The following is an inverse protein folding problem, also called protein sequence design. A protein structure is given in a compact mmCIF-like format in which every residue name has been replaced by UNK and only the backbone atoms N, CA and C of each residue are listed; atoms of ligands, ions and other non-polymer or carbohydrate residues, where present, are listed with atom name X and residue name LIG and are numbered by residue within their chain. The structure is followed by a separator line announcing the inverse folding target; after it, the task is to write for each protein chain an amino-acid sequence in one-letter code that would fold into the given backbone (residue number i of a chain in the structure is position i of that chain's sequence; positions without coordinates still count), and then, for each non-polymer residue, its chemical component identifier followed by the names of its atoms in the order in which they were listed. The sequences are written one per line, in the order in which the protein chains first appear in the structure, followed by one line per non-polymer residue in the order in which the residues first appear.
data_IF_262282749522
#
_entry.id   IF_262282749522
#
_cell.length_a   1.000
_cell.length_b   1.000
_cell.length_c   1.000
_cell.angle_alpha   90.00
_cell.angle_beta   90.00
_cell.angle_gamma   90.00
#
_symmetry.space_group_name_H-M   'P 1'
#
loop_
_entity.id
_entity.type
_entity.pdbx_description
1 polymer ?
#
# COMPACT_ATOMS: atom_id res chain seq x y z
N UNK A 1 -20.50 -5.50 10.56
CA UNK A 1 -19.40 -5.02 9.65
C UNK A 1 -18.16 -6.31 9.40
N UNK A 2 -17.55 -6.61 8.84
CA UNK A 2 -17.05 -8.13 8.62
C UNK A 2 -15.68 -7.10 8.63
N UNK A 3 -14.89 -7.56 9.62
CA UNK A 3 -13.08 -7.28 9.12
C UNK A 3 -12.45 -7.83 8.63
N UNK A 4 -11.65 -7.38 7.84
CA UNK A 4 -10.94 -8.17 7.19
C UNK A 4 -9.50 -8.36 7.33
N UNK A 5 -9.29 -10.13 8.05
CA UNK A 5 -8.32 -10.16 9.23
C UNK A 5 -7.06 -10.57 8.38
N UNK A 6 -7.27 -10.63 6.90
CA UNK A 6 -5.97 -10.76 5.96
C UNK A 6 -4.99 -8.88 5.44
N UNK A 7 -5.94 -8.35 5.60
CA UNK A 7 -5.88 -6.97 5.43
C UNK A 7 -5.41 -5.92 6.76
N UNK A 8 -5.99 -6.79 8.24
CA UNK A 8 -5.01 -6.86 9.42
C UNK A 8 -4.01 -7.03 9.40
N UNK A 9 -3.52 -8.01 9.46
CA UNK A 9 -2.23 -8.78 8.87
C UNK A 9 -0.99 -8.26 8.36
N UNK A 10 -1.45 -8.03 7.30
CA UNK A 10 -1.03 -7.39 6.29
C UNK A 10 0.13 -5.77 6.42
N UNK A 11 -1.33 -5.01 6.82
CA UNK A 11 -1.14 -3.87 7.64
C UNK A 11 0.23 -3.88 8.69
N UNK A 12 -0.25 -5.18 10.00
CA UNK A 12 0.38 -5.07 10.35
C UNK A 12 1.61 -5.39 10.56
N UNK A 13 2.18 -6.49 9.67
CA UNK A 13 3.37 -6.70 8.84
C UNK A 13 4.08 -5.60 8.72
N UNK A 14 3.27 -4.96 7.76
CA UNK A 14 4.33 -3.74 6.97
C UNK A 14 4.36 -2.89 8.19
N UNK A 15 4.02 -2.30 8.98
CA UNK A 15 3.59 -1.37 9.71
C UNK A 15 5.21 -1.61 10.82
N UNK A 16 5.24 -3.00 11.37
CA UNK A 16 6.36 -3.53 12.17
C UNK A 16 7.77 -3.73 11.49
N UNK A 17 7.34 -4.01 10.00
CA UNK A 17 9.01 -4.48 9.48
C UNK A 17 9.44 -3.55 8.39
N UNK A 18 8.63 -2.79 8.05
CA UNK A 18 8.51 -1.53 7.28
C UNK A 18 8.93 -0.05 7.62
N UNK A 19 8.17 0.37 9.00
CA UNK A 19 7.63 1.26 9.52
C UNK A 19 7.84 2.48 8.93
N UNK A 20 6.63 2.24 7.88
CA UNK A 20 6.19 3.58 7.38
C UNK A 20 5.65 4.42 7.37
N UNK A 21 5.85 5.44 7.25
CA UNK A 21 4.60 6.84 7.17
C UNK A 21 3.48 6.76 7.33
N UNK A 22 2.44 6.16 6.54
CA UNK A 22 1.48 5.86 5.96
C UNK A 22 1.35 4.62 5.09
N UNK A 23 0.31 4.35 4.91
CA UNK A 23 -0.17 2.88 4.10
C UNK A 23 -2.09 2.85 3.61
N UNK A 24 -2.16 3.08 2.80
CA UNK A 24 -3.21 2.83 1.40
C UNK A 24 -3.39 1.60 0.94
N UNK A 25 -4.92 1.67 0.97
CA UNK A 25 -5.47 0.54 0.26
C UNK A 25 -5.77 1.03 -0.77
N UNK A 26 -5.84 0.63 -2.43
CA UNK A 26 -6.54 1.44 -3.48
C UNK A 26 -6.98 -0.35 -4.50
N UNK A 27 -7.47 0.04 -5.40
CA UNK A 27 -7.91 -0.37 -6.32
C UNK A 27 -9.47 -1.33 -6.00
N UNK A 28 -9.93 -2.03 -5.95
CA UNK A 28 -10.86 -2.84 -6.03
C UNK A 28 -11.73 -2.95 -4.40
N UNK A 29 -10.59 -3.56 -3.46
CA UNK A 29 -10.69 -3.42 -2.37
C UNK A 29 -10.98 -2.44 -1.45
N UNK A 30 -10.76 -1.08 -2.05
CA UNK A 30 -11.03 0.18 -1.36
C UNK A 30 -12.37 0.32 -1.15
N UNK A 31 -12.98 0.21 -2.48
CA UNK A 31 -14.77 0.51 -2.68
C UNK A 31 -15.02 -0.64 -2.63
N UNK A 32 -14.59 -1.66 -1.94
CA UNK A 32 -16.00 -2.74 -1.62
C UNK A 32 -16.39 -3.55 -3.01
N UNK A 33 -16.06 -3.34 -4.41
CA UNK A 33 -16.28 -3.97 -5.10
C UNK A 33 -15.10 -5.08 -5.29
N UNK A 34 -14.77 -6.05 -4.50
CA UNK A 34 -13.88 -7.45 -5.02
C UNK A 34 -14.48 -8.49 -4.46
N UNK A 35 -13.53 -9.34 -4.31
CA UNK A 35 -14.23 -11.00 -3.97
C UNK A 35 -13.17 -11.49 -3.46
N UNK A 36 -13.50 -12.57 -3.33
CA UNK A 36 -12.03 -13.43 -1.98
C UNK A 36 -10.92 -13.22 -3.10
N UNK A 37 -10.45 -13.35 -4.38
CA UNK A 37 -9.34 -13.53 -5.08
C UNK A 37 -9.01 -12.34 -5.67
N UNK A 38 -9.50 -11.25 -5.19
CA UNK A 38 -9.18 -9.80 -5.89
C UNK A 38 -7.48 -9.16 -5.01
N UNK A 39 -6.90 -9.00 -5.86
CA UNK A 39 -5.50 -8.26 -5.21
C UNK A 39 -5.38 -7.61 -4.21
N UNK A 40 -5.01 -7.30 -3.27
CA UNK A 40 -4.63 -6.56 -2.34
C UNK A 40 -3.62 -5.13 -3.18
N UNK A 41 -4.23 -4.07 -3.24
CA UNK A 41 -3.64 -3.14 -4.14
C UNK A 41 -3.03 -2.12 -3.02
N UNK A 42 -1.84 -2.09 -2.26
CA UNK A 42 -1.27 -1.32 -1.44
C UNK A 42 -0.19 -0.29 -1.80
N UNK A 43 -0.39 0.79 -1.35
CA UNK A 43 1.04 2.06 -1.50
C UNK A 43 1.02 2.04 -0.12
N UNK A 44 2.70 2.11 -0.04
CA UNK A 44 3.28 2.25 1.24
C UNK A 44 3.96 3.72 1.15
N UNK A 45 4.04 4.78 2.27
CA UNK A 45 4.59 5.61 1.90
C UNK A 45 5.92 5.34 3.00
N UNK A 46 7.44 5.57 2.54
CA UNK A 46 8.31 5.30 3.58
C UNK A 46 9.69 6.18 2.77
N UNK A 47 10.25 7.13 3.95
CA UNK A 47 10.95 7.92 3.69
C UNK A 47 12.71 6.56 3.23
N UNK A 48 13.00 6.72 2.40
CA UNK A 48 14.06 5.65 1.50
C UNK A 48 14.73 6.42 1.11
N UNK A 49 16.13 5.89 0.64
CA UNK A 49 16.70 5.89 -0.25
C UNK A 49 17.10 5.02 -1.34
N UNK A 50 16.47 3.86 -1.37
CA UNK A 50 16.53 2.96 -2.12
C UNK A 50 15.86 2.99 -3.37
N UNK A 51 15.64 2.50 -4.58
CA UNK A 51 15.35 2.54 -5.71
C UNK A 51 14.21 1.84 -5.70
N UNK A 52 13.13 2.14 -6.16
CA UNK A 52 11.44 1.62 -6.48
C UNK A 52 11.28 0.25 -6.38
N UNK A 53 12.79 -0.54 -7.37
CA UNK A 53 12.34 -1.81 -7.28
C UNK A 53 13.12 -2.70 -6.32
N UNK A 54 14.14 -2.06 -5.35
CA UNK A 54 14.57 -2.57 -3.99
C UNK A 54 13.60 -2.08 -2.86
N UNK A 55 12.79 -1.54 -2.69
CA UNK A 55 11.68 -1.06 -2.05
C UNK A 55 10.91 -2.53 -2.56
N UNK A 56 10.41 -2.14 -3.95
CA UNK A 56 8.97 -3.69 -3.33
C UNK A 56 9.89 -4.94 -3.08
N UNK A 57 10.97 -5.34 -3.55
CA UNK A 57 11.57 -6.46 -3.35
C UNK A 57 11.20 -6.88 -1.57
N UNK A 58 12.23 -5.65 -1.05
CA UNK A 58 11.97 -5.72 0.58
C UNK A 58 10.61 -5.82 1.07
N UNK A 59 9.40 -5.50 0.67
CA UNK A 59 8.24 -5.38 1.05
C UNK A 59 7.46 -7.19 0.72
N UNK A 60 8.04 -7.76 -0.32
CA UNK A 60 7.64 -8.49 -1.18
C UNK A 60 7.80 -9.83 -0.36
N UNK A 61 9.14 -9.69 0.46
CA UNK A 61 9.98 -10.66 1.32
C UNK A 61 9.58 -10.59 2.37
N UNK A 62 8.96 -10.00 3.14
CA UNK A 62 7.60 -10.44 4.34
C UNK A 62 6.69 -11.13 4.30
N UNK A 63 6.10 -11.72 2.73
CA UNK A 63 5.12 -12.32 2.41
C UNK A 63 5.55 -13.45 1.57
N UNK A 64 6.90 -14.04 1.79
CA UNK A 64 6.90 -14.82 0.76
C UNK A 64 6.17 -16.09 0.80
N UNK A 65 5.39 -16.78 1.69
CA UNK A 65 4.64 -17.77 2.14
C UNK A 65 2.94 -17.45 2.00
N UNK A 66 2.44 -16.24 1.42
CA UNK A 66 1.37 -16.01 1.35
C UNK A 66 0.45 -16.45 0.73
N UNK A 67 -0.76 -16.83 1.24
CA UNK A 67 -1.94 -17.79 0.24
C UNK A 67 -3.06 -16.47 -0.56
N UNK A 68 -2.17 -14.71 -0.67
CA UNK A 68 -3.33 -13.82 -1.47
C UNK A 68 -2.32 -13.26 -2.73
N UNK A 69 -2.82 -12.37 -3.69
CA UNK A 69 -2.15 -11.95 -4.35
C UNK A 69 -2.27 -10.49 -3.46
N UNK A 70 -1.06 -9.63 -3.62
CA UNK A 70 -0.86 -8.14 -3.57
C UNK A 70 0.06 -7.74 -4.23
N UNK A 71 -0.10 -6.67 -4.49
CA UNK A 71 0.70 -5.23 -5.17
C UNK A 71 1.19 -4.71 -4.28
N UNK A 72 2.63 -4.27 -4.35
CA UNK A 72 3.08 -3.29 -3.53
C UNK A 72 3.83 -2.20 -4.41
N UNK A 73 3.26 -0.68 -4.11
CA UNK A 73 4.05 0.22 -4.43
C UNK A 73 4.88 0.78 -3.22
N UNK A 74 5.54 1.63 -3.32
CA UNK A 74 6.57 2.08 -1.99
C UNK A 74 7.29 3.79 -2.64
N UNK A 75 6.71 4.54 -2.05
CA UNK A 75 7.20 6.34 -2.75
C UNK A 75 7.42 7.09 -1.45
N UNK A 76 8.22 7.98 -1.58
CA UNK A 76 9.00 8.55 -0.20
C UNK A 76 8.22 10.04 -0.35
N UNK A 77 8.44 10.15 1.07
CA UNK A 77 7.13 11.46 1.16
C UNK A 77 7.41 12.90 0.31
N UNK A 78 9.03 12.95 -0.45
CA UNK A 78 9.18 14.09 -1.29
C UNK A 78 8.15 13.52 -2.69
N UNK A 79 8.46 12.05 -3.07
CA UNK A 79 7.70 11.63 -4.15
C UNK A 79 6.13 12.25 -3.89
N UNK A 80 5.57 11.59 -3.15
CA UNK A 80 4.10 11.94 -2.44
C UNK A 80 3.71 13.71 -2.96
N UNK A 81 4.63 14.19 -2.30
CA UNK A 81 4.26 15.91 -2.55
C UNK A 81 4.53 16.32 -3.95
N UNK A 82 5.47 15.44 -5.26
CA UNK A 82 5.51 16.13 -5.86
C UNK A 82 4.41 15.94 -6.86
N UNK A 83 3.63 14.84 -6.50
CA UNK A 83 2.19 14.45 -7.21
C UNK A 83 1.34 14.49 -7.02
N UNK A 84 1.01 14.55 -5.72
CA UNK A 84 -0.33 14.81 -5.01
C UNK A 84 -1.04 15.82 -5.34
N UNK A 85 -0.78 16.52 -6.41
CA UNK A 85 -1.59 17.38 -6.50
C UNK A 85 -2.08 17.69 -8.40
N UNK A 86 -1.50 17.09 -8.78
CA UNK A 86 -1.53 16.32 -10.26
C UNK A 86 -2.68 15.67 -10.81
N UNK A 87 -3.82 16.04 -11.02
CA UNK A 87 -5.01 14.75 -11.33
C UNK A 87 -4.39 13.78 -12.23
N UNK A 88 -3.98 13.98 -13.17
CA UNK A 88 -3.89 12.91 -14.10
C UNK A 88 -2.71 11.96 -13.34
N UNK A 89 -2.10 11.92 -12.43
CA UNK A 89 -1.23 11.20 -12.05
C UNK A 89 -1.48 9.60 -10.27
N UNK A 90 -1.23 9.25 -10.57
CA UNK A 90 -1.42 7.87 -9.85
C UNK A 90 -1.07 8.34 -7.97
N UNK A 91 -0.50 9.03 -8.14
CA UNK A 91 -0.08 9.15 -6.36
C UNK A 91 -1.91 9.86 -6.06
N UNK A 92 -1.97 11.10 -6.84
CA UNK A 92 -3.23 11.85 -7.14
C UNK A 92 -4.88 10.82 -6.86
N UNK A 93 -4.64 9.75 -7.65
CA UNK A 93 -5.42 9.14 -7.54
C UNK A 93 -5.85 8.26 -6.20
N UNK A 94 -4.46 7.49 -5.63
CA UNK A 94 -4.89 6.86 -4.71
C UNK A 94 -4.98 7.77 -3.46
N UNK A 95 -4.05 8.90 -3.19
CA UNK A 95 -5.04 9.64 -2.15
C UNK A 95 -6.11 10.13 -2.15
N UNK A 96 -6.86 9.86 -3.06
CA UNK A 96 -8.58 10.49 -3.28
C UNK A 96 -9.34 9.35 -3.38
N UNK A 97 -9.07 8.21 -3.71
CA UNK A 97 -10.01 7.28 -3.92
C UNK A 97 -9.76 6.00 -3.42
N UNK A 98 -8.16 6.21 -2.69
CA UNK A 98 -7.46 5.03 -1.66
C UNK A 98 -8.13 5.48 -0.53
N UNK A 99 -8.31 4.07 0.27
CA UNK A 99 -8.14 4.30 1.90
C UNK A 99 -6.65 4.36 2.95
N UNK A 100 -6.90 5.12 3.46
CA UNK A 100 -5.61 5.09 4.61
C UNK A 100 -6.24 4.09 5.79
N UNK A 101 -5.02 2.98 5.45
CA UNK A 101 -5.18 2.36 6.56
C UNK A 101 -4.20 1.95 7.79
N UNK A 102 -2.93 2.99 7.29
CA UNK A 102 -2.57 3.01 8.59
C UNK A 102 -1.59 4.44 8.54
N UNK A 103 -1.42 5.47 9.53
CA UNK A 103 -0.33 6.45 9.82
C UNK A 103 0.32 6.43 11.27
N UNK A 104 1.00 6.48 10.44
CA UNK A 104 2.14 6.69 11.94
C UNK A 104 2.15 7.69 13.21
#
# INVERSE_FOLDING_TARGET
MKKDRKLSNIVRVIAEKAKPEKVYLFGSRSNGNHNKESDYDILIIKNTKSTMYERILEVYNFFKNRNFSIDILVYTPEEIELWKNTPSSFVYHVLTTGKLVYEK
#
